data_IF_531489139683
#
_entry.id   IF_531489139683
#
_cell.length_a   1.000
_cell.length_b   1.000
_cell.length_c   1.000
_cell.angle_alpha   90.00
_cell.angle_beta   90.00
_cell.angle_gamma   90.00
#
_symmetry.space_group_name_H-M   'P 1'
#
loop_
_entity.id
_entity.type
_entity.pdbx_description
1 polymer ?
#
# COMPACT_ATOMS: atom_id res chain seq x y z
N UNK A 1 -19.80 -12.66 -2.73
CA UNK A 1 -19.84 -13.01 -4.51
C UNK A 1 -19.18 -14.02 -4.30
N UNK A 2 -19.73 -15.07 -4.84
CA UNK A 2 -19.12 -16.97 -5.03
C UNK A 2 -18.34 -16.39 -6.11
N UNK A 3 -16.56 -17.39 -5.68
CA UNK A 3 -15.97 -17.11 -6.86
C UNK A 3 -16.07 -17.67 -7.89
N UNK A 4 -17.12 -18.77 -8.40
CA UNK A 4 -17.08 -19.01 -9.80
C UNK A 4 -17.95 -17.79 -10.57
N UNK A 5 -18.47 -16.79 -10.20
CA UNK A 5 -19.20 -15.50 -10.58
C UNK A 5 -18.46 -14.59 -10.88
N UNK A 6 -17.02 -14.20 -10.20
CA UNK A 6 -16.61 -13.35 -9.95
C UNK A 6 -15.25 -13.50 -11.46
N UNK A 7 -15.92 -11.61 -12.22
CA UNK A 7 -15.61 -11.31 -13.13
C UNK A 7 -14.16 -11.43 -13.47
N UNK A 8 -13.38 -11.56 -12.44
CA UNK A 8 -11.52 -11.33 -12.43
C UNK A 8 -11.61 -12.43 -11.54
N UNK A 9 -10.30 -13.06 -12.49
CA UNK A 9 -9.66 -14.38 -11.84
C UNK A 9 -8.82 -14.20 -10.46
N UNK A 10 -8.40 -12.68 -10.20
CA UNK A 10 -7.55 -12.26 -9.19
C UNK A 10 -8.64 -12.79 -7.73
N UNK A 11 -9.95 -12.60 -8.21
CA UNK A 11 -11.36 -12.24 -6.82
C UNK A 11 -11.86 -13.37 -6.40
N UNK A 12 -11.60 -14.23 -7.83
CA UNK A 12 -11.93 -15.36 -8.24
C UNK A 12 -11.43 -16.66 -8.06
N UNK A 13 -10.86 -17.31 -8.77
CA UNK A 13 -10.00 -18.42 -9.39
C UNK A 13 -8.58 -18.59 -8.07
N UNK A 14 -7.85 -17.79 -8.46
CA UNK A 14 -6.52 -17.11 -7.22
C UNK A 14 -6.47 -16.41 -5.89
N UNK A 15 -8.30 -16.25 -5.75
CA UNK A 15 -8.30 -15.13 -4.26
C UNK A 15 -7.37 -15.91 -3.04
N UNK A 16 -7.58 -17.19 -2.80
CA UNK A 16 -6.87 -18.15 -2.30
C UNK A 16 -5.95 -17.59 -1.82
N UNK A 17 -4.49 -17.53 -3.16
CA UNK A 17 -3.22 -17.20 -3.37
C UNK A 17 -2.70 -15.66 -2.68
N UNK A 18 -3.99 -14.89 -3.18
CA UNK A 18 -3.90 -13.24 -3.12
C UNK A 18 -4.39 -13.14 -1.93
N UNK A 19 -5.31 -13.73 -0.98
CA UNK A 19 -6.06 -12.79 0.20
C UNK A 19 -5.16 -11.69 0.86
N UNK A 20 -3.63 -12.41 1.23
CA UNK A 20 -3.17 -11.20 1.51
C UNK A 20 -2.78 -9.87 0.59
N UNK A 21 -2.92 -9.83 -0.35
CA UNK A 21 -3.42 -8.79 -1.25
C UNK A 21 -4.46 -7.84 -0.43
N UNK A 22 -5.12 -8.13 0.27
CA UNK A 22 -6.26 -7.61 0.06
C UNK A 22 -5.86 -5.90 0.87
N UNK A 23 -4.99 -6.15 2.01
CA UNK A 23 -4.71 -5.25 2.86
C UNK A 23 -3.68 -3.78 1.71
N UNK A 24 -3.41 -4.20 0.75
CA UNK A 24 -3.14 -2.87 -0.12
C UNK A 24 -3.90 -2.69 -1.28
N UNK A 25 -4.62 -3.48 -2.15
CA UNK A 25 -5.51 -3.68 -3.16
C UNK A 25 -6.74 -3.15 -2.77
N UNK A 26 -7.27 -3.39 -2.00
CA UNK A 26 -8.92 -3.00 -1.61
C UNK A 26 -9.22 -1.89 -1.68
N UNK A 27 -10.50 -1.52 -1.96
CA UNK A 27 -10.82 -0.22 -1.61
C UNK A 27 -11.02 -0.28 0.02
N UNK A 28 -11.07 -1.08 0.97
CA UNK A 28 -11.19 -1.15 2.34
C UNK A 28 -9.26 -0.48 2.67
N UNK A 29 -8.33 -1.00 1.74
CA UNK A 29 -7.33 -1.06 2.37
C UNK A 29 -7.16 1.00 1.58
N UNK A 30 -7.38 1.53 1.21
CA UNK A 30 -7.30 2.63 0.44
C UNK A 30 -8.28 3.61 1.37
N UNK A 31 -9.21 3.28 1.36
CA UNK A 31 -10.21 4.34 3.15
C UNK A 31 -9.77 4.23 4.16
N UNK A 32 -8.88 3.08 4.99
CA UNK A 32 -8.13 2.98 5.85
C UNK A 32 -6.80 3.80 5.73
N UNK A 33 -5.80 3.79 4.55
CA UNK A 33 -5.21 4.89 4.41
C UNK A 33 -5.33 6.02 4.56
N UNK A 34 -6.43 6.80 3.67
CA UNK A 34 -7.14 7.68 3.60
C UNK A 34 -7.53 8.29 4.91
N UNK A 35 -7.91 7.84 5.93
CA UNK A 35 -7.92 8.12 7.16
C UNK A 35 -6.82 7.86 8.35
N UNK A 36 -6.03 7.24 7.61
CA UNK A 36 -4.46 7.29 8.27
C UNK A 36 -4.47 9.09 8.00
N UNK A 37 -4.06 9.84 7.30
CA UNK A 37 -3.33 10.22 6.39
C UNK A 37 -4.02 11.89 6.66
N UNK A 38 -5.43 11.87 7.21
CA UNK A 38 -5.91 12.80 7.68
C UNK A 38 -5.85 13.28 9.23
N UNK A 39 -5.61 12.06 9.89
CA UNK A 39 -5.61 12.04 10.84
C UNK A 39 -3.93 12.79 11.68
N UNK A 40 -3.20 12.04 10.13
CA UNK A 40 -1.72 12.57 10.63
C UNK A 40 -1.79 13.86 10.41
N UNK A 41 -2.69 14.43 9.29
CA UNK A 41 -2.33 15.88 8.99
C UNK A 41 -2.85 16.69 9.83
N UNK A 42 -3.99 15.92 10.21
CA UNK A 42 -4.92 16.93 11.45
C UNK A 42 -4.02 17.51 13.04
N UNK A 43 -3.64 16.36 13.07
CA UNK A 43 -2.15 16.21 13.92
C UNK A 43 -1.13 17.15 13.86
N UNK A 44 -0.27 16.94 12.67
CA UNK A 44 0.34 17.91 12.01
C UNK A 44 -0.08 19.39 11.98
N UNK A 45 -0.66 19.54 11.93
CA UNK A 45 -1.77 20.98 11.53
C UNK A 45 -1.68 21.87 13.04
N UNK A 46 -2.48 20.62 14.02
CA UNK A 46 -2.47 20.75 15.30
C UNK A 46 -1.48 21.73 16.12
N UNK A 47 -0.29 20.66 15.91
CA UNK A 47 0.98 21.15 16.63
C UNK A 47 1.81 21.89 16.09
N UNK A 48 1.51 22.05 14.71
CA UNK A 48 2.56 23.18 14.04
C UNK A 48 1.82 24.97 13.78
N UNK A 49 0.41 24.52 13.53
CA UNK A 49 -0.33 26.19 13.31
C UNK A 49 -1.31 26.19 14.49
N UNK A 50 -1.79 25.38 15.01
CA UNK A 50 -3.14 25.58 15.98
C UNK A 50 -2.61 25.17 17.33
N UNK A 51 -1.49 25.38 17.83
CA UNK A 51 -0.88 25.03 19.39
C UNK A 51 -1.84 25.44 20.18
N UNK A 52 -2.11 26.86 20.13
CA UNK A 52 -3.35 26.71 21.41
C UNK A 52 -4.50 26.29 21.31
N UNK A 53 -4.69 25.30 20.67
CA UNK A 53 -6.04 24.49 20.73
C UNK A 53 -5.58 22.93 21.27
N UNK A 54 -4.37 22.46 21.04
CA UNK A 54 -3.81 21.19 21.75
C UNK A 54 -3.71 21.59 23.33
N UNK A 55 -3.37 22.75 23.72
CA UNK A 55 -3.63 23.25 25.07
C UNK A 55 -5.14 22.44 26.11
N UNK A 56 -6.52 22.38 25.26
CA UNK A 56 -7.70 22.10 25.04
C UNK A 56 -7.91 20.49 25.09
N UNK A 57 -6.91 19.81 24.88
CA UNK A 57 -7.00 18.23 24.43
C UNK A 57 -6.44 17.57 25.50
N UNK A 58 -7.08 16.81 25.38
CA UNK A 58 -6.74 15.40 26.59
C UNK A 58 -4.73 15.01 26.13
N UNK A 59 -4.21 14.84 27.31
CA UNK A 59 -2.70 15.05 27.14
C UNK A 59 -2.92 13.87 25.91
N UNK A 60 -3.24 12.39 26.02
CA UNK A 60 -2.88 11.66 24.97
C UNK A 60 -3.64 11.68 23.39
N UNK A 61 -4.50 12.97 23.27
CA UNK A 61 -4.95 13.15 22.12
C UNK A 61 -5.02 12.39 20.48
N UNK A 62 -3.54 12.73 20.49
CA UNK A 62 -2.70 12.18 19.53
C UNK A 62 -2.86 10.85 19.28
N UNK A 63 -2.75 10.05 20.40
CA UNK A 63 -3.01 8.59 20.64
C UNK A 63 -4.48 8.07 20.07
N UNK A 64 -5.29 8.52 20.77
CA UNK A 64 -6.80 8.57 20.89
C UNK A 64 -7.02 8.98 19.18
N UNK A 65 -6.75 9.70 18.61
CA UNK A 65 -6.79 9.63 17.20
C UNK A 65 -5.94 8.92 16.43
N UNK A 66 -5.26 8.79 16.90
CA UNK A 66 -4.36 7.79 16.20
C UNK A 66 -4.95 6.27 16.35
N UNK A 67 -5.63 5.46 17.33
CA UNK A 67 -6.66 4.53 17.65
C UNK A 67 -7.50 4.67 16.33
N UNK A 68 -7.96 5.52 15.77
CA UNK A 68 -9.25 5.56 14.73
C UNK A 68 -8.38 4.78 13.58
N UNK A 69 -7.27 4.84 13.03
CA UNK A 69 -6.84 4.17 11.83
C UNK A 69 -6.00 2.68 12.25
N UNK A 70 -5.82 2.58 12.85
CA UNK A 70 -5.02 1.49 14.18
C UNK A 70 -6.08 0.40 14.10
N UNK A 71 -7.13 0.94 14.88
CA UNK A 71 -8.32 0.16 15.38
C UNK A 71 -9.41 0.06 14.27
N UNK A 72 -9.02 0.52 13.03
CA UNK A 72 -10.16 0.38 12.09
C UNK A 72 -10.52 -0.74 11.05
N UNK A 73 -12.21 -0.88 11.13
CA UNK A 73 -12.83 -2.12 11.05
C UNK A 73 -13.52 -2.22 10.07
N UNK A 74 -13.86 -2.94 9.26
CA UNK A 74 -14.96 -3.10 7.98
C UNK A 74 -15.93 -2.43 8.21
N UNK A 75 -16.50 -2.26 9.71
CA UNK A 75 -17.78 -1.44 9.45
C UNK A 75 -17.53 0.44 9.54
N UNK A 76 -16.46 0.63 10.10
CA UNK A 76 -15.97 1.83 9.49
C UNK A 76 -15.71 2.07 7.85
N UNK A 77 -15.60 1.12 7.21
CA UNK A 77 -15.36 1.14 5.59
C UNK A 77 -16.87 1.54 5.47
N UNK A 78 -17.44 0.46 5.51
CA UNK A 78 -19.11 0.03 5.56
C UNK A 78 -19.87 1.62 5.39
N UNK A 79 -19.37 2.12 7.08
CA UNK A 79 -20.21 3.34 7.70
C UNK A 79 -19.85 4.21 6.36
N UNK A 80 -18.08 4.67 6.19
CA UNK A 80 -17.90 5.48 4.96
C UNK A 80 -18.61 5.51 3.76
N UNK A 81 -18.76 4.18 3.14
CA UNK A 81 -19.54 3.67 1.84
C UNK A 81 -21.00 4.33 2.07
N UNK A 82 -21.72 4.29 3.35
CA UNK A 82 -22.97 4.53 3.86
C UNK A 82 -22.86 6.03 3.60
N UNK A 83 -22.15 7.02 3.53
CA UNK A 83 -22.06 8.08 3.60
C UNK A 83 -21.54 8.48 2.67
N UNK A 84 -20.87 8.00 1.59
CA UNK A 84 -20.53 8.22 0.11
C UNK A 84 -21.96 7.95 -0.59
N UNK A 85 -22.73 7.08 -0.79
CA UNK A 85 -23.85 6.94 -1.17
C UNK A 85 -24.75 8.28 -1.19
N UNK A 86 -24.20 8.84 0.06
CA UNK A 86 -25.33 10.28 -0.18
C UNK A 86 -24.86 11.61 -0.44
N UNK A 87 -23.58 11.33 -0.42
CA UNK A 87 -22.45 12.62 -0.91
C UNK A 87 -21.93 12.67 -2.56
N UNK A 88 -21.89 11.45 -2.72
CA UNK A 88 -21.09 11.20 -4.29
C UNK A 88 -19.97 11.26 -4.49
N UNK A 89 -19.63 11.50 -3.18
CA UNK A 89 -17.80 11.69 -3.20
C UNK A 89 -16.83 10.62 -1.79
N UNK A 90 -15.97 10.05 -2.22
CA UNK A 90 -15.46 8.63 -1.48
C UNK A 90 -14.70 9.70 -0.67
N UNK A 91 -13.73 11.09 -0.89
CA UNK A 91 -12.80 11.46 0.20
C UNK A 91 -13.69 12.11 1.30
N UNK A 92 -14.82 12.84 0.41
CA UNK A 92 -15.81 13.70 1.72
C UNK A 92 -16.43 13.10 2.34
N UNK A 93 -16.45 12.23 2.22
CA UNK A 93 -16.73 10.27 3.00
C UNK A 93 -16.13 10.30 3.97
N UNK A 94 -14.99 10.32 3.76
CA UNK A 94 -14.45 9.89 4.77
C UNK A 94 -13.98 11.00 5.72
N UNK A 95 -13.97 12.49 5.58
CA UNK A 95 -14.17 13.89 6.14
C UNK A 95 -15.27 13.66 6.78
N UNK A 96 -16.08 13.51 6.26
CA UNK A 96 -17.64 13.23 7.12
C UNK A 96 -17.47 12.17 8.36
N UNK A 97 -17.27 10.74 7.66
CA UNK A 97 -16.78 9.65 8.98
C UNK A 97 -15.78 10.30 9.88
N UNK A 98 -14.67 11.05 10.21
CA UNK A 98 -14.11 11.77 10.77
C UNK A 98 -14.60 12.60 11.72
N UNK A 99 -15.45 13.53 10.78
CA UNK A 99 -15.96 14.52 11.89
C UNK A 99 -17.19 13.50 12.99
N UNK A 100 -17.99 12.33 12.47
CA UNK A 100 -18.59 12.01 13.13
C UNK A 100 -17.85 11.41 14.10
N UNK A 101 -16.79 10.59 14.20
CA UNK A 101 -15.44 9.57 15.20
C UNK A 101 -15.25 10.90 16.15
N UNK A 102 -15.29 12.58 15.99
CA UNK A 102 -14.58 13.12 17.21
C UNK A 102 -15.62 13.45 18.57
N UNK A 103 -16.45 13.53 18.19
CA UNK A 103 -17.69 13.54 19.09
C UNK A 103 -17.91 12.44 20.51
N UNK A 104 -17.70 11.44 20.06
CA UNK A 104 -17.71 10.66 21.36
C UNK A 104 -16.04 10.29 21.94
N UNK A 105 -15.46 10.96 21.59
CA UNK A 105 -14.10 11.13 21.94
C UNK A 105 -13.48 12.56 22.44
N UNK A 106 -14.63 13.28 22.67
CA UNK A 106 -14.40 14.56 23.17
C UNK A 106 -13.37 15.48 22.57
N UNK A 107 -13.26 15.03 21.08
CA UNK A 107 -12.33 15.80 20.15
C UNK A 107 -12.69 16.99 19.20
N UNK A 108 -14.63 17.29 19.87
CA UNK A 108 -15.06 17.91 18.96
C UNK A 108 -14.75 19.08 18.44
N UNK A 109 -13.75 19.70 19.18
CA UNK A 109 -13.18 21.14 18.79
C UNK A 109 -12.14 21.25 17.65
N UNK A 110 -11.72 20.05 17.24
CA UNK A 110 -10.65 19.39 16.28
C UNK A 110 -11.93 19.52 14.46
N UNK A 111 -13.21 19.26 14.64
CA UNK A 111 -14.33 19.24 13.59
C UNK A 111 -13.49 20.07 12.53
N UNK A 112 -13.36 21.23 12.71
CA UNK A 112 -13.14 22.66 11.65
C UNK A 112 -11.78 22.35 10.87
N UNK A 113 -10.95 21.29 11.73
CA UNK A 113 -9.38 21.31 10.73
C UNK A 113 -9.57 19.89 10.30
N UNK A 114 -10.46 18.94 10.28
CA UNK A 114 -10.34 18.24 9.13
C UNK A 114 -10.48 18.47 7.88
N UNK A 115 -9.24 17.87 6.90
CA UNK A 115 -9.36 18.44 5.51
C UNK A 115 -8.75 19.61 5.12
N UNK A 116 -8.15 20.29 6.43
CA UNK A 116 -7.86 21.90 6.48
C UNK A 116 -6.91 21.81 5.55
N UNK A 117 -7.01 23.09 4.15
CA UNK A 117 -6.19 23.24 3.56
C UNK A 117 -5.94 22.39 2.48
N UNK A 118 -6.53 21.20 2.05
CA UNK A 118 -6.16 20.27 1.49
C UNK A 118 -7.01 20.15 -0.06
N UNK A 119 -6.40 19.27 -0.67
CA UNK A 119 -7.51 18.47 -1.71
C UNK A 119 -7.68 17.70 -1.90
N UNK A 120 -8.56 16.56 -2.57
CA UNK A 120 -8.99 15.19 -2.45
C UNK A 120 -8.01 14.11 -2.96
N UNK A 121 -6.53 14.59 -3.72
CA UNK A 121 -5.15 14.12 -4.57
C UNK A 121 -4.72 14.72 -2.99
N UNK A 122 -4.42 15.57 -2.45
CA UNK A 122 -2.83 15.34 -1.64
C UNK A 122 -3.46 14.28 -0.49
N UNK A 123 -4.74 13.74 -0.43
CA UNK A 123 -4.91 12.33 0.59
C UNK A 123 -4.75 11.07 -0.58
N UNK A 124 -5.21 11.26 -1.34
CA UNK A 124 -5.41 10.08 -2.57
C UNK A 124 -3.57 9.83 -2.85
N UNK A 125 -2.88 10.62 -3.48
CA UNK A 125 -1.51 10.55 -4.02
C UNK A 125 -0.73 9.63 -2.57
N UNK A 126 -0.80 10.63 -1.61
CA UNK A 126 -0.20 10.00 -0.33
C UNK A 126 -0.86 8.36 0.05
N UNK A 127 -1.97 8.14 0.00
CA UNK A 127 -2.68 6.69 0.32
C UNK A 127 -2.01 5.79 -0.60
N UNK A 128 -1.78 6.36 -2.08
CA UNK A 128 -1.44 5.43 -2.87
C UNK A 128 0.13 5.04 -2.76
N UNK A 129 0.54 5.99 -2.42
CA UNK A 129 2.43 5.76 -1.93
C UNK A 129 2.90 5.45 -1.00
N UNK A 130 1.88 5.47 0.28
CA UNK A 130 1.77 4.24 1.28
C UNK A 130 1.59 3.21 1.02
N UNK A 131 0.43 2.85 0.57
CA UNK A 131 0.38 1.26 0.37
C UNK A 131 1.38 0.76 -1.07
N UNK A 132 1.65 1.01 -1.79
CA UNK A 132 2.72 0.81 -3.02
C UNK A 132 4.29 0.30 -2.10
N UNK A 133 4.70 1.25 -1.36
CA UNK A 133 5.75 1.72 -0.91
C UNK A 133 6.17 -0.27 0.42
N UNK A 134 4.79 -0.15 1.04
CA UNK A 134 3.99 -1.55 1.70
C UNK A 134 4.74 -2.49 1.13
N UNK A 135 3.47 -2.40 -0.03
CA UNK A 135 3.72 -3.59 -1.09
C UNK A 135 4.78 -4.04 -1.36
N UNK A 136 5.84 -3.16 -2.09
CA UNK A 136 6.99 -2.86 -2.73
C UNK A 136 7.88 -3.65 -1.10
N UNK A 137 7.42 -3.17 0.05
CA UNK A 137 8.85 -4.02 0.85
C UNK A 137 8.20 -5.37 1.68
N UNK A 138 7.00 -5.38 1.95
CA UNK A 138 6.45 -6.40 2.81
C UNK A 138 6.25 -7.39 1.93
N UNK A 139 6.25 -7.32 0.17
CA UNK A 139 5.40 -8.31 -0.81
C UNK A 139 6.29 -8.57 -2.09
N UNK A 140 6.24 -7.66 -2.89
CA UNK A 140 7.05 -7.95 -4.19
C UNK A 140 8.38 -8.05 -3.89
N UNK A 141 9.44 -7.37 -3.41
CA UNK A 141 10.60 -7.59 -3.21
C UNK A 141 10.94 -9.06 -2.27
N UNK A 142 10.46 -9.54 -1.42
CA UNK A 142 10.91 -10.64 -0.52
C UNK A 142 10.26 -11.91 -1.71
N UNK A 143 9.19 -11.65 -2.98
CA UNK A 143 8.82 -12.41 -3.76
C UNK A 143 9.61 -12.63 -4.45
N UNK A 144 10.67 -11.14 -5.27
CA UNK A 144 11.19 -11.94 -5.94
C UNK A 144 12.57 -12.34 -5.79
N UNK A 145 13.20 -11.87 -3.97
CA UNK A 145 14.62 -12.44 -4.07
C UNK A 145 13.81 -13.90 -3.91
N UNK A 146 13.24 -14.75 -3.25
CA UNK A 146 12.93 -16.03 -3.52
C UNK A 146 12.73 -16.62 -4.66
N UNK A 147 12.45 -16.00 -5.84
CA UNK A 147 12.97 -16.66 -7.00
C UNK A 147 14.38 -16.75 -7.45
N UNK A 148 15.16 -15.36 -7.64
CA UNK A 148 16.48 -15.26 -7.33
C UNK A 148 17.22 -16.45 -6.76
N UNK A 149 16.75 -16.73 -5.53
CA UNK A 149 17.65 -18.05 -4.25
C UNK A 149 16.94 -19.03 -5.21
N UNK A 150 15.78 -19.50 -5.87
CA UNK A 150 15.53 -20.48 -6.13
C UNK A 150 16.56 -21.11 -7.38
N UNK A 151 16.60 -19.71 -8.41
CA UNK A 151 17.04 -20.08 -9.23
C UNK A 151 19.12 -20.09 -9.29
N UNK A 152 19.39 -19.25 -8.10
CA UNK A 152 20.72 -19.52 -7.80
C UNK A 152 20.84 -20.91 -7.20
N UNK A 153 20.21 -21.47 -6.59
CA UNK A 153 20.15 -23.01 -6.08
C UNK A 153 19.83 -24.06 -7.15
N UNK A 154 19.18 -23.83 -8.23
CA UNK A 154 19.02 -24.66 -9.14
C UNK A 154 20.36 -24.87 -10.28
N UNK A 155 20.94 -22.93 -9.89
CA UNK A 155 22.57 -23.40 -10.68
C UNK A 155 23.65 -24.08 -10.02
N UNK A 156 23.70 -23.90 -8.73
CA UNK A 156 24.79 -24.56 -8.26
C UNK A 156 24.84 -25.96 -7.88
N UNK A 157 23.30 -26.54 -7.54
CA UNK A 157 23.30 -27.94 -8.19
C UNK A 157 23.59 -28.59 -9.23
N UNK A 158 23.46 -27.51 -10.29
CA UNK A 158 23.94 -28.26 -11.62
C UNK A 158 25.20 -27.53 -12.28
N UNK A 159 26.34 -26.84 -10.91
CA UNK A 159 27.15 -26.21 -12.12
C UNK A 159 27.89 -27.08 -12.61
N UNK A 160 28.45 -28.43 -12.72
CA UNK A 160 28.88 -29.13 -13.77
C UNK A 160 28.27 -30.02 -14.70
N UNK A 161 26.63 -29.64 -15.10
CA UNK A 161 26.34 -30.45 -15.58
C UNK A 161 26.48 -29.55 -16.91
N UNK A 162 26.88 -30.55 -17.66
CA UNK A 162 27.57 -30.32 -19.17
C UNK A 162 25.96 -30.06 -19.89
N UNK A 163 25.78 -29.17 -21.05
CA UNK A 163 25.01 -29.31 -21.62
C UNK A 163 25.40 -28.72 -23.42
N UNK A 164 24.95 -29.11 -24.29
CA UNK A 164 24.90 -28.67 -25.74
C UNK A 164 23.87 -27.37 -25.98
N UNK A 165 24.92 -26.45 -25.68
CA UNK A 165 24.29 -25.26 -25.85
C UNK A 165 23.94 -25.24 -27.55
N UNK A 166 23.15 -24.29 -27.92
CA UNK A 166 22.07 -23.79 -28.82
C UNK A 166 22.25 -22.10 -29.42
N UNK A 167 22.67 -21.92 -30.88
CA UNK A 167 22.94 -20.46 -31.28
C UNK A 167 21.76 -20.89 -32.35
N UNK A 168 20.92 -20.18 -32.62
CA UNK A 168 20.14 -19.67 -33.76
C UNK A 168 19.29 -21.13 -33.40
N UNK A 169 19.03 -21.72 -32.68
CA UNK A 169 18.97 -23.35 -32.83
C UNK A 169 19.42 -24.49 -33.01
N UNK A 170 20.77 -24.60 -33.45
CA UNK A 170 21.65 -24.66 -34.11
C UNK A 170 22.48 -25.58 -32.96
N UNK A 171 22.96 -26.55 -32.84
CA UNK A 171 24.20 -27.06 -31.76
C UNK A 171 25.52 -26.04 -31.52
N UNK A 172 25.85 -25.75 -30.77
CA UNK A 172 27.22 -24.83 -30.34
C UNK A 172 27.89 -25.11 -29.34
N UNK A 173 28.92 -24.15 -28.71
CA UNK A 173 29.71 -24.86 -27.94
C UNK A 173 29.20 -25.26 -26.39
N UNK A 174 29.21 -26.16 -25.87
CA UNK A 174 29.05 -26.47 -24.42
C UNK A 174 29.35 -25.75 -23.69
N UNK A 175 28.31 -25.60 -22.88
CA UNK A 175 28.11 -25.10 -21.39
C UNK A 175 27.53 -25.66 -20.33
N UNK A 176 27.60 -25.49 -19.07
CA UNK A 176 27.03 -26.23 -18.16
C UNK A 176 25.55 -25.61 -17.82
N UNK A 177 24.19 -26.59 -17.27
CA UNK A 177 23.23 -25.93 -17.38
C UNK A 177 22.95 -25.19 -15.77
N UNK A 178 23.94 -25.11 -14.92
CA UNK A 178 24.21 -24.38 -13.54
C UNK A 178 24.28 -22.62 -14.48
N UNK A 179 25.62 -22.35 -15.43
CA UNK A 179 25.56 -20.99 -16.02
C UNK A 179 24.55 -20.63 -16.78
N UNK A 180 23.63 -21.26 -17.61
CA UNK A 180 22.45 -20.90 -18.53
C UNK A 180 21.61 -20.46 -17.41
N UNK A 181 21.48 -21.30 -15.96
CA UNK A 181 20.26 -20.73 -15.09
C UNK A 181 20.49 -19.24 -14.31
N UNK A 182 21.96 -18.97 -13.99
CA UNK A 182 22.22 -17.81 -13.46
C UNK A 182 22.50 -17.00 -13.77
N UNK A 183 22.72 -17.06 -14.94
CA UNK A 183 22.40 -15.61 -15.89
C UNK A 183 21.17 -14.80 -16.13
N UNK A 184 20.25 -15.72 -15.52
CA UNK A 184 18.48 -15.34 -15.51
C UNK A 184 18.79 -14.99 -13.84
N UNK A 185 19.05 -15.50 -13.02
CA UNK A 185 19.24 -14.92 -11.79
C UNK A 185 19.73 -13.51 -11.67
N UNK A 186 20.84 -13.42 -12.13
CA UNK A 186 21.83 -12.18 -12.51
C UNK A 186 20.96 -11.05 -12.77
N UNK A 187 20.36 -11.49 -14.29
CA UNK A 187 19.37 -10.43 -14.53
C UNK A 187 18.02 -10.17 -13.79
N UNK A 188 17.60 -10.80 -13.27
CA UNK A 188 16.54 -10.88 -12.03
C UNK A 188 17.43 -9.88 -10.73
N UNK A 189 18.22 -10.07 -10.98
CA UNK A 189 18.52 -9.71 -9.40
C UNK A 189 18.68 -8.12 -9.35
N UNK A 190 19.71 -7.80 -10.23
CA UNK A 190 19.79 -6.07 -11.26
C UNK A 190 18.05 -5.58 -11.13
N UNK A 191 17.42 -6.27 -11.79
CA UNK A 191 15.97 -5.53 -11.85
C UNK A 191 15.57 -5.09 -10.57
N UNK A 192 15.72 -6.51 -9.48
CA UNK A 192 15.21 -6.47 -7.96
C UNK A 192 15.62 -5.16 -7.20
N UNK A 193 17.36 -4.62 -7.61
CA UNK A 193 18.28 -3.85 -7.05
C UNK A 193 17.44 -2.60 -6.95
N UNK A 194 17.06 -2.65 -8.55
CA UNK A 194 16.31 -1.07 -8.36
C UNK A 194 14.53 -1.07 -8.31
N UNK A 195 13.98 -2.03 -8.04
CA UNK A 195 12.60 -2.10 -7.68
C UNK A 195 13.08 -2.38 -6.03
N UNK A 196 13.92 -2.66 -5.17
CA UNK A 196 13.78 -2.48 -4.04
C UNK A 196 14.33 -0.65 -3.96
N UNK A 197 15.25 -0.08 -4.25
CA UNK A 197 15.55 1.28 -4.06
C UNK A 197 14.32 1.82 -5.09
N UNK A 198 13.69 1.60 -5.07
CA UNK A 198 12.11 2.54 -5.71
C UNK A 198 11.87 3.59 -4.76
N UNK A 199 11.49 5.35 -5.10
CA UNK A 199 11.06 5.82 -4.31
C UNK A 199 9.29 5.64 -4.11
N UNK A 200 8.88 6.34 -3.44
CA UNK A 200 7.47 6.38 -3.91
C UNK A 200 7.09 7.60 -3.37
N UNK A 201 7.54 8.79 -4.21
CA UNK A 201 6.99 10.26 -3.82
C UNK A 201 5.43 10.64 -3.26
N UNK A 202 5.49 11.20 -2.90
CA UNK A 202 4.08 12.06 -2.39
C UNK A 202 4.36 13.99 -2.81
N UNK A 203 3.22 14.11 -2.63
CA UNK A 203 2.36 15.32 -2.43
C UNK A 203 1.75 16.37 -1.61
N UNK A 204 2.10 17.50 -0.98
CA UNK A 204 0.76 17.94 -0.60
C UNK A 204 1.14 19.31 -1.01
N UNK A 205 -0.13 20.04 -1.60
CA UNK A 205 0.13 21.48 -2.03
C UNK A 205 -1.77 22.35 -2.60
N UNK A 206 -2.63 21.02 -2.02
CA UNK A 206 -4.05 21.31 -2.02
C UNK A 206 -4.29 21.93 -3.70
N UNK A 207 -5.37 22.28 -4.20
CA UNK A 207 -5.99 22.43 -5.42
C UNK A 207 -5.36 22.83 -6.32
N UNK A 208 -4.45 23.38 -7.01
CA UNK A 208 -3.66 23.63 -8.10
C UNK A 208 -2.25 23.57 -7.71
N UNK A 209 -1.54 23.19 -6.88
CA UNK A 209 0.03 23.05 -6.72
C UNK A 209 0.61 22.24 -5.51
#
# INVERSE_FOLDING_TARGET
MDSIEAITPIDGRYRAKLTHLVKYFSEYALIKERVRIEIEYLIKFIEEVERSKAVLLPSDWKNILRKIYQDFSLKDAERIKEIEKKVAHDVFAVIKYLVERLDPLKLHILKPYIHIGLTSEDVNNLAYSLILNRFNREVLVPALLKIVDKLSSISLQNIDALMLARTHGMPAVPTTFGRFIVNYAYRIAKILEEIANTEFPGKLGGAIG
#
